data_IF_438694177778
#
_entry.id   IF_438694177778
#
_cell.length_a   1.000
_cell.length_b   1.000
_cell.length_c   1.000
_cell.angle_alpha   90.00
_cell.angle_beta   90.00
_cell.angle_gamma   90.00
#
_symmetry.space_group_name_H-M   'P 1'
#
loop_
_entity.id
_entity.type
_entity.pdbx_description
1 polymer ?
#
# COMPACT_ATOMS: atom_id res chain seq x y z
N UNK A 1 -1.86 1.30 0.34
CA UNK A 1 -2.56 0.84 -0.65
C UNK A 1 -2.06 0.79 -1.90
N UNK A 2 -2.73 1.76 -2.69
CA UNK A 2 -2.51 2.59 -3.88
C UNK A 2 -1.37 2.55 -4.80
N UNK A 3 -0.49 3.06 -3.41
CA UNK A 3 1.14 3.17 -3.47
C UNK A 3 1.71 2.06 -3.97
N UNK A 4 1.31 1.15 -3.46
CA UNK A 4 2.13 -0.24 -3.94
C UNK A 4 1.80 -0.35 -5.19
N UNK A 5 0.77 -0.62 -5.54
CA UNK A 5 -0.24 -1.13 -6.99
C UNK A 5 0.58 -0.10 -7.79
N UNK A 6 0.70 1.01 -7.55
CA UNK A 6 1.45 1.43 -8.53
C UNK A 6 2.89 1.64 -8.74
N UNK A 7 3.57 0.92 -7.27
CA UNK A 7 5.09 0.42 -8.03
C UNK A 7 4.90 -1.05 -8.42
N UNK A 8 4.04 -1.89 -8.41
CA UNK A 8 4.05 -3.12 -8.43
C UNK A 8 3.54 -2.89 -10.28
N UNK A 9 2.86 -1.83 -10.89
CA UNK A 9 2.55 -1.68 -12.36
C UNK A 9 3.69 -0.87 -13.31
N UNK A 10 4.22 -0.08 -12.24
CA UNK A 10 5.47 0.33 -12.97
C UNK A 10 6.46 -0.27 -13.22
N UNK A 11 6.90 -1.23 -12.33
CA UNK A 11 7.64 -2.76 -12.53
C UNK A 11 7.26 -4.02 -13.19
N UNK A 12 6.25 -3.72 -13.94
CA UNK A 12 5.46 -4.72 -15.22
C UNK A 12 5.30 -6.57 -14.51
N UNK A 13 4.97 -6.14 -12.78
CA UNK A 13 5.17 -7.34 -12.13
C UNK A 13 3.80 -8.28 -13.04
N UNK A 14 2.71 -7.88 -13.81
CA UNK A 14 1.73 -8.70 -14.11
C UNK A 14 0.40 -8.48 -13.37
N UNK A 15 -0.39 -9.66 -13.48
CA UNK A 15 -1.45 -9.56 -12.55
C UNK A 15 -1.51 -10.20 -11.76
N UNK A 16 -1.02 -11.63 -11.55
CA UNK A 16 -0.75 -12.68 -10.78
C UNK A 16 -0.04 -11.99 -9.46
N UNK A 17 0.74 -10.70 -9.33
CA UNK A 17 1.73 -9.89 -8.47
C UNK A 17 0.56 -9.09 -7.85
N UNK A 18 -0.37 -8.24 -8.78
CA UNK A 18 -1.20 -7.46 -8.51
C UNK A 18 -2.42 -8.21 -7.63
N UNK A 19 -2.82 -9.18 -7.80
CA UNK A 19 -4.13 -10.20 -6.95
C UNK A 19 -3.34 -10.66 -5.88
N UNK A 20 -1.86 -11.17 -5.98
CA UNK A 20 -1.61 -11.29 -4.69
C UNK A 20 -1.48 -10.29 -3.55
N UNK A 21 -0.97 -9.19 -4.00
CA UNK A 21 -1.20 -7.79 -3.36
C UNK A 21 -2.34 -6.98 -2.90
N UNK A 22 -3.29 -7.47 -4.06
CA UNK A 22 -4.53 -7.21 -3.61
C UNK A 22 -5.11 -7.57 -2.65
N UNK A 23 -5.06 -8.86 -2.67
CA UNK A 23 -5.61 -9.87 -1.39
C UNK A 23 -4.71 -9.75 0.34
N UNK A 24 -3.67 -9.55 0.25
CA UNK A 24 -2.83 -9.73 1.27
C UNK A 24 -2.89 -7.90 1.67
N UNK A 25 -3.21 -7.24 0.90
CA UNK A 25 -3.40 -5.75 1.26
C UNK A 25 -4.84 -5.97 2.05
N UNK A 26 -5.63 -6.50 1.53
CA UNK A 26 -7.55 -6.77 1.85
C UNK A 26 -7.53 -7.03 3.28
N UNK A 27 -5.91 -8.30 3.61
CA UNK A 27 -6.01 -9.10 4.85
C UNK A 27 -5.53 -7.76 6.01
N UNK A 28 -4.23 -7.05 5.55
CA UNK A 28 -4.13 -5.87 6.52
C UNK A 28 -5.12 -5.24 6.78
N UNK A 29 -5.44 -4.72 5.75
CA UNK A 29 -6.57 -3.58 6.25
C UNK A 29 -7.87 -4.82 7.29
N UNK A 30 -8.49 -5.83 7.29
CA UNK A 30 -8.95 -6.24 8.56
C UNK A 30 -8.46 -6.41 9.82
N UNK A 31 -7.31 -7.01 9.69
CA UNK A 31 -6.45 -6.92 10.83
C UNK A 31 -6.20 -5.51 11.61
N UNK A 32 -5.67 -3.78 10.81
CA UNK A 32 -6.21 -2.99 11.32
C UNK A 32 -7.15 -2.72 11.74
N UNK A 33 -8.52 -2.56 10.71
CA UNK A 33 -10.05 -2.35 10.62
C UNK A 33 -10.62 -3.36 12.34
N UNK A 34 -10.28 -4.31 12.62
CA UNK A 34 -10.95 -4.68 13.65
C UNK A 34 -9.88 -4.33 15.12
N UNK A 35 -9.03 -3.98 15.24
CA UNK A 35 -8.19 -3.58 16.07
C UNK A 35 -8.44 -2.24 16.55
N UNK A 36 -9.42 -1.95 15.90
CA UNK A 36 -9.46 -0.49 15.88
C UNK A 36 -11.39 -0.47 16.02
N UNK A 37 -12.11 -1.78 16.45
CA UNK A 37 -12.81 -2.28 16.32
C UNK A 37 -14.21 -1.77 15.33
N UNK A 38 -13.71 -2.27 14.22
CA UNK A 38 -14.46 -2.22 12.84
C UNK A 38 -14.88 -4.02 13.03
N UNK A 39 -16.14 -4.03 12.35
CA UNK A 39 -16.39 -5.46 11.52
C UNK A 39 -16.04 -5.74 10.99
N UNK A 40 -15.34 -7.06 10.54
CA UNK A 40 -14.58 -7.85 9.44
C UNK A 40 -15.79 -7.43 8.25
N UNK A 41 -16.67 -8.16 8.31
CA UNK A 41 -17.18 -8.61 7.03
C UNK A 41 -17.74 -6.82 6.22
N UNK A 42 -17.44 -6.00 7.21
CA UNK A 42 -17.12 -4.74 6.27
C UNK A 42 -16.34 -4.45 4.78
N UNK A 43 -15.08 -5.50 5.44
CA UNK A 43 -14.10 -5.00 4.43
C UNK A 43 -14.23 -6.30 3.23
N UNK A 44 -15.26 -7.31 3.16
CA UNK A 44 -15.81 -7.37 2.54
C UNK A 44 -16.64 -7.62 1.31
N UNK A 45 -17.42 -6.20 1.66
CA UNK A 45 -18.13 -5.31 0.45
C UNK A 45 -17.50 -4.47 -0.56
N UNK A 46 -18.31 -3.33 -0.57
CA UNK A 46 -17.58 -2.17 -1.94
C UNK A 46 -17.10 -1.27 -1.26
N UNK A 47 -17.01 -0.92 0.27
CA UNK A 47 -16.79 -0.06 0.92
C UNK A 47 -15.29 -0.99 1.57
N UNK A 48 -15.28 -1.89 1.22
CA UNK A 48 -13.62 -2.34 2.04
C UNK A 48 -13.22 -3.32 0.14
N UNK A 49 -13.91 -4.42 -0.37
CA UNK A 49 -12.85 -4.85 -1.15
C UNK A 49 -12.89 -4.52 -2.52
N UNK A 50 -14.35 -3.52 -2.89
CA UNK A 50 -14.36 -2.84 -3.97
C UNK A 50 -13.57 -1.58 -4.28
N UNK A 51 -13.55 -0.69 -3.03
CA UNK A 51 -13.18 0.41 -3.09
C UNK A 51 -11.68 -0.14 -3.08
N UNK A 52 -10.66 -1.20 -2.78
CA UNK A 52 -9.43 -1.49 -2.43
C UNK A 52 -8.74 -1.72 -4.26
N UNK A 53 -9.81 -2.62 -4.86
CA UNK A 53 -9.43 -2.66 -5.91
C UNK A 53 -9.73 -1.64 -7.22
N UNK A 54 -10.62 -1.12 -7.10
CA UNK A 54 -11.38 0.40 -7.59
C UNK A 54 -9.62 1.25 -7.46
N UNK A 55 -9.42 1.58 -6.33
CA UNK A 55 -8.21 2.90 -6.69
C UNK A 55 -6.98 1.35 -6.75
N UNK A 56 -6.50 0.49 -6.55
CA UNK A 56 -5.09 -0.25 -7.21
C UNK A 56 -5.31 -0.22 -8.39
N UNK A 57 -6.28 -0.03 -9.21
CA UNK A 57 -6.44 -0.23 -10.60
C UNK A 57 -6.33 1.53 -11.31
N UNK A 58 -7.17 2.40 -10.20
CA UNK A 58 -6.80 3.69 -10.63
C UNK A 58 -5.59 4.29 -11.39
N UNK A 59 -5.07 4.54 -12.76
CA UNK A 59 -3.82 5.03 -13.02
C UNK A 59 -3.96 6.48 -12.63
N UNK A 60 -5.27 7.04 -12.09
CA UNK A 60 -5.64 8.26 -12.19
C UNK A 60 -5.25 8.07 -10.87
N UNK A 61 -5.34 7.62 -10.13
CA UNK A 61 -5.09 8.14 -8.40
C UNK A 61 -3.68 8.55 -8.09
N UNK A 62 -3.47 9.84 -7.25
CA UNK A 62 -2.56 10.43 -6.85
C UNK A 62 -1.77 9.69 -6.25
N UNK A 63 -2.34 8.38 -5.04
CA UNK A 63 -1.62 7.52 -4.86
C UNK A 63 -0.72 6.71 -5.96
N UNK A 64 -1.59 6.09 -6.39
CA UNK A 64 -0.86 5.32 -7.48
C UNK A 64 0.11 6.00 -8.40
N UNK A 65 -0.43 7.75 -8.93
CA UNK A 65 0.80 7.76 -9.44
C UNK A 65 2.43 8.34 -8.41
N UNK A 66 2.29 7.95 -7.22
CA UNK A 66 3.37 8.37 -6.49
C UNK A 66 4.09 6.97 -6.62
N UNK A 67 3.42 6.33 -6.38
CA UNK A 67 3.91 4.93 -6.67
C UNK A 67 4.60 4.52 -7.55
N UNK A 68 4.28 4.81 -8.77
CA UNK A 68 5.34 4.93 -10.27
C UNK A 68 6.47 6.17 -10.30
N UNK A 69 5.88 6.83 -9.45
CA UNK A 69 7.14 8.38 -9.33
C UNK A 69 8.64 7.13 -8.51
N UNK A 70 8.09 7.10 -7.69
CA UNK A 70 9.07 6.29 -6.60
C UNK A 70 9.40 5.10 -7.47
N UNK A 71 9.02 4.19 -7.94
CA UNK A 71 9.28 3.31 -8.96
C UNK A 71 10.46 3.58 -10.09
N UNK A 72 10.34 4.98 -10.13
CA UNK A 72 11.27 5.20 -11.34
C UNK A 72 12.38 6.03 -11.01
N UNK A 73 12.69 5.82 -9.37
CA UNK A 73 13.30 6.23 -8.85
C UNK A 73 13.10 8.30 -8.40
N UNK A 74 12.57 9.14 -8.84
CA UNK A 74 11.64 10.28 -8.04
C UNK A 74 11.40 10.46 -6.73
N UNK A 75 12.31 11.38 -6.40
CA UNK A 75 12.06 11.51 -4.76
C UNK A 75 10.88 11.87 -4.30
N UNK A 76 10.41 11.43 -3.24
CA UNK A 76 9.34 11.98 -2.13
C UNK A 76 8.83 13.44 -2.77
N UNK A 77 10.12 14.31 -2.62
CA UNK A 77 9.31 15.76 -2.58
C UNK A 77 9.39 16.28 -4.31
N UNK A 78 10.04 15.34 -4.78
CA UNK A 78 9.59 15.38 -6.24
C UNK A 78 8.67 15.22 -6.68
N UNK A 79 7.67 13.84 -6.33
CA UNK A 79 6.62 13.78 -6.54
C UNK A 79 5.10 14.44 -5.98
N UNK A 80 5.58 14.84 -5.07
CA UNK A 80 4.82 15.83 -4.42
C UNK A 80 4.79 17.32 -5.34
N UNK A 81 5.41 17.72 -6.09
CA UNK A 81 6.09 18.92 -6.79
C UNK A 81 4.91 18.58 -7.60
N UNK A 82 4.85 17.30 -8.43
CA UNK A 82 4.85 16.74 -9.76
C UNK A 82 2.89 16.41 -10.04
N UNK A 83 2.66 16.26 -9.07
CA UNK A 83 1.14 15.46 -8.81
C UNK A 83 0.48 16.37 -7.99
N UNK A 84 -0.19 17.21 -8.89
CA UNK A 84 -1.16 18.21 -8.72
C UNK A 84 -1.97 17.82 -7.22
N UNK A 85 -2.02 18.67 -6.79
CA UNK A 85 -2.98 18.21 -5.10
C UNK A 85 -2.15 17.35 -4.28
N UNK A 86 -3.49 17.47 -2.86
CA UNK A 86 -2.84 16.64 -1.75
C UNK A 86 -2.77 14.31 -2.07
N UNK A 87 -1.68 14.38 -2.06
CA UNK A 87 -1.59 13.15 -2.35
C UNK A 87 -1.29 12.50 -0.69
N UNK A 88 -3.40 11.90 -0.35
CA UNK A 88 -3.66 11.78 1.30
C UNK A 88 -2.94 10.68 1.75
N UNK A 89 -2.62 9.51 0.57
CA UNK A 89 -1.53 8.18 1.11
C UNK A 89 -0.49 8.34 1.92
N UNK A 90 0.30 9.68 2.07
CA UNK A 90 1.57 9.93 2.31
C UNK A 90 1.09 10.21 4.07
N UNK A 91 0.04 11.28 3.96
CA UNK A 91 -0.39 11.79 5.66
C UNK A 91 -1.15 10.18 6.27
N UNK A 92 -1.93 9.37 5.26
CA UNK A 92 -2.19 8.28 5.71
C UNK A 92 -1.54 7.14 6.41
N UNK A 93 -0.55 7.06 5.84
CA UNK A 93 0.64 5.76 5.89
C UNK A 93 1.36 6.38 7.32
N UNK A 94 1.56 7.32 7.33
CA UNK A 94 2.17 7.88 8.73
C UNK A 94 1.63 7.36 10.06
N UNK A 95 -0.12 8.31 10.01
CA UNK A 95 -0.75 7.78 10.93
C UNK A 95 -0.57 6.35 10.97
N UNK A 96 -1.30 5.80 10.46
CA UNK A 96 -1.51 4.45 10.49
C UNK A 96 -0.29 3.40 10.70
N UNK A 97 0.66 3.62 10.27
CA UNK A 97 1.94 3.31 10.99
C UNK A 97 2.19 3.49 12.39
N UNK A 98 1.99 4.81 13.09
CA UNK A 98 2.04 4.91 14.61
C UNK A 98 0.70 4.31 15.13
N UNK A 99 -0.58 4.02 14.43
CA UNK A 99 -1.19 3.10 15.24
C UNK A 99 -0.64 1.73 15.53
N UNK A 100 -0.34 1.04 14.52
CA UNK A 100 -0.12 -0.04 13.84
C UNK A 100 1.12 -0.50 14.89
N UNK A 101 2.23 0.24 15.47
CA UNK A 101 3.03 0.47 16.39
C UNK A 101 2.47 -0.03 17.27
N UNK A 102 2.11 1.12 18.05
CA UNK A 102 1.36 0.97 19.41
C UNK A 102 0.35 -0.02 19.39
N UNK A 103 -0.27 -0.52 18.71
CA UNK A 103 -1.17 -1.72 18.89
C UNK A 103 -0.38 -3.03 18.09
N UNK A 104 1.21 -3.41 18.06
CA UNK A 104 1.51 -4.30 18.36
C UNK A 104 1.16 -5.49 16.43
N UNK A 105 0.57 -4.59 15.28
CA UNK A 105 -0.24 -5.62 14.56
C UNK A 105 1.28 -5.45 13.59
N UNK A 106 1.16 -6.48 12.90
CA UNK A 106 1.80 -7.21 12.02
C UNK A 106 1.50 -6.89 10.71
N UNK A 107 1.66 -5.84 9.82
CA UNK A 107 1.29 -4.98 8.29
C UNK A 107 2.30 -4.85 7.88
N UNK A 108 2.97 -6.03 7.11
CA UNK A 108 4.48 -6.08 6.32
C UNK A 108 3.90 -4.89 4.96
N UNK A 109 2.61 -4.82 4.40
CA UNK A 109 3.01 -4.26 3.14
C UNK A 109 2.68 -2.28 3.91
N UNK A 110 2.18 -1.99 4.95
CA UNK A 110 2.15 -0.92 5.21
C UNK A 110 3.69 -0.72 5.80
N UNK A 111 4.21 -1.65 6.38
CA UNK A 111 5.80 -1.08 6.66
C UNK A 111 6.69 -1.16 5.49
N UNK A 112 6.38 -2.05 4.53
CA UNK A 112 7.14 -1.45 3.89
C UNK A 112 6.99 -0.01 2.84
N UNK A 113 5.32 -0.08 2.64
CA UNK A 113 5.42 1.36 1.93
C UNK A 113 5.83 2.56 3.00
N UNK A 114 5.71 2.16 4.73
CA UNK A 114 6.12 3.56 5.36
C UNK A 114 7.88 3.71 5.12
N UNK A 115 8.17 2.34 5.12
CA UNK A 115 9.87 2.56 4.59
C UNK A 115 10.44 3.40 3.39
N UNK A 116 9.86 2.96 2.43
CA UNK A 116 9.83 3.47 1.09
C UNK A 116 9.34 5.00 0.89
N UNK A 117 8.51 5.50 1.45
CA UNK A 117 7.85 6.72 1.45
C UNK A 117 9.09 7.66 3.13
N UNK A 118 9.31 6.75 3.47
CA UNK A 118 10.29 7.99 5.19
C UNK A 118 11.08 7.43 5.38
N UNK A 119 12.43 6.35 4.96
CA UNK A 119 13.06 5.72 5.35
C UNK A 119 13.94 5.67 3.75
N UNK A 120 13.79 5.93 2.98
CA UNK A 120 14.37 5.71 1.75
C UNK A 120 14.60 4.42 1.35
N UNK A 121 13.80 3.52 1.64
CA UNK A 121 13.90 2.46 0.87
C UNK A 121 13.82 2.14 -0.71
N UNK A 122 14.57 1.45 -0.99
CA UNK A 122 14.41 1.24 -2.87
C UNK A 122 12.85 0.33 -2.74
N UNK A 123 11.82 1.15 -3.40
CA UNK A 123 10.95 0.30 -3.64
C UNK A 123 10.76 -1.41 -4.19
N UNK A 124 12.17 -1.26 -5.08
CA UNK A 124 12.56 -2.62 -5.87
C UNK A 124 13.00 -3.84 -4.86
N UNK A 125 13.55 -3.47 -3.80
CA UNK A 125 14.13 -4.02 -2.39
C UNK A 125 12.68 -4.25 -1.44
N UNK A 126 11.63 -3.53 -1.41
CA UNK A 126 10.72 -3.78 -0.60
C UNK A 126 9.65 -4.37 -1.04
N UNK A 127 9.48 -4.86 -2.85
CA UNK A 127 8.78 -5.76 -3.37
C UNK A 127 9.46 -7.08 -3.21
N UNK A 128 10.82 -7.43 -3.26
CA UNK A 128 11.67 -8.16 -3.01
C UNK A 128 11.35 -9.16 -1.89
N UNK A 129 11.00 -8.12 -0.36
CA UNK A 129 10.96 -8.56 0.79
C UNK A 129 9.54 -9.06 0.70
N UNK A 130 8.45 -8.21 0.36
CA UNK A 130 7.36 -8.59 0.37
C UNK A 130 6.93 -10.45 -0.50
N UNK A 131 7.66 -10.08 -1.74
CA UNK A 131 7.70 -11.71 -2.44
C UNK A 131 8.34 -12.93 -1.47
N UNK A 132 9.30 -12.82 -0.85
CA UNK A 132 10.11 -13.80 0.04
C UNK A 132 9.73 -13.82 1.07
N UNK A 133 8.53 -13.27 1.71
CA UNK A 133 8.06 -13.81 3.17
C UNK A 133 7.48 -15.06 2.69
N UNK A 134 7.72 -15.87 4.04
CA UNK A 134 6.91 -17.57 3.85
C UNK A 134 5.58 -17.05 3.86
N UNK A 135 4.52 -17.82 3.36
CA UNK A 135 2.96 -18.16 3.16
C UNK A 135 2.48 -17.75 4.62
N UNK A 136 1.92 -16.70 5.36
CA UNK A 136 1.37 -16.82 6.28
C UNK A 136 -0.12 -17.19 6.03
N UNK A 137 -0.53 -18.54 6.70
CA UNK A 137 -2.05 -19.20 6.77
C UNK A 137 -3.01 -17.81 6.67
N UNK A 138 -3.42 -17.72 5.34
CA UNK A 138 -4.58 -16.84 5.31
C UNK A 138 -5.65 -17.27 5.99
#
# INVERSE_FOLDING_TARGET
MAIGAGVIDEFKLGSNAMSSYITRSLYEMKKIGKAMGAKESTFNGNSGMGDLITTCFNKSSRNHQLGVGLAKGISLNEAEQKINGVIEGIHTTKILYEIISDKKIETPIIDQINNVLFFGKDPKLAIKDLLNRKDVKE
#
